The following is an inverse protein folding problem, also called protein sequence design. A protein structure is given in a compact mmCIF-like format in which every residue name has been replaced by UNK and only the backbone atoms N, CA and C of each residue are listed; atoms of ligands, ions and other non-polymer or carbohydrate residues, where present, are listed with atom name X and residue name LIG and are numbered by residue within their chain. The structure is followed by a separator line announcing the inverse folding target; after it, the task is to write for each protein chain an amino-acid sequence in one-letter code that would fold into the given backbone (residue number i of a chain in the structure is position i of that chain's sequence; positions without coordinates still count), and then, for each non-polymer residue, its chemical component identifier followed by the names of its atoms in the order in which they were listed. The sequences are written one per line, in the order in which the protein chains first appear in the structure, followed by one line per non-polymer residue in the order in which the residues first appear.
data_IF_985807267117
#
_entry.id   IF_985807267117
#
_cell.length_a   1.000
_cell.length_b   1.000
_cell.length_c   1.000
_cell.angle_alpha   90.00
_cell.angle_beta   90.00
_cell.angle_gamma   90.00
#
_symmetry.space_group_name_H-M   'P 1'
#
loop_
_entity.id
_entity.type
_entity.pdbx_description
1 polymer ?
#
# COMPACT_ATOMS: atom_id res chain seq x y z
N UNK A 1 25.56 -0.77 24.89
CA UNK A 1 26.88 -0.25 23.93
C UNK A 1 26.72 -0.66 22.39
N UNK A 2 26.53 0.12 21.29
CA UNK A 2 26.34 -0.44 19.95
C UNK A 2 27.59 -0.65 19.51
N UNK A 3 28.36 -1.97 19.00
CA UNK A 3 28.98 -2.52 18.12
C UNK A 3 29.40 -1.44 17.14
N UNK A 4 30.82 -1.19 16.74
CA UNK A 4 31.34 -0.24 16.04
C UNK A 4 31.36 -1.17 14.40
N UNK A 5 31.32 -2.62 14.53
CA UNK A 5 30.90 -3.16 13.41
C UNK A 5 29.77 -3.37 12.98
N UNK A 6 28.08 -3.04 13.74
CA UNK A 6 26.89 -2.43 13.40
C UNK A 6 26.86 -1.11 12.95
N UNK A 7 27.73 -0.73 12.56
CA UNK A 7 27.76 0.94 11.54
C UNK A 7 27.94 0.54 10.26
N UNK A 8 27.27 0.81 9.06
CA UNK A 8 27.25 1.06 7.71
C UNK A 8 28.28 2.64 7.95
N UNK A 9 29.42 2.32 7.14
CA UNK A 9 30.42 3.04 6.67
C UNK A 9 29.87 3.07 5.28
N UNK A 10 29.11 4.53 4.61
CA UNK A 10 28.96 4.80 3.61
C UNK A 10 29.80 5.20 2.96
N UNK A 11 30.99 5.08 2.44
CA UNK A 11 32.36 5.24 1.88
C UNK A 11 32.05 6.73 0.62
N UNK A 12 31.45 7.50 0.75
CA UNK A 12 31.51 8.87 0.23
C UNK A 12 32.86 9.15 -0.92
N UNK A 13 32.50 9.14 -2.12
CA UNK A 13 33.74 8.56 -3.18
C UNK A 13 33.94 10.43 -3.54
N UNK A 14 35.42 10.28 -3.27
CA UNK A 14 35.87 11.98 -3.60
C UNK A 14 36.09 11.76 -4.82
N UNK A 15 35.73 12.37 -5.23
CA UNK A 15 36.06 12.86 -7.10
C UNK A 15 37.24 13.75 -7.20
N UNK A 16 38.19 13.28 -7.09
CA UNK A 16 39.68 13.43 -7.70
C UNK A 16 39.20 13.97 -9.53
N UNK A 17 39.90 15.65 -9.62
CA UNK A 17 39.88 15.89 -10.90
C UNK A 17 41.73 16.04 -11.29
N UNK A 18 41.92 15.08 -12.03
CA UNK A 18 43.34 14.59 -13.48
C UNK A 18 42.92 15.06 -14.49
N UNK A 19 42.96 16.19 -15.10
CA UNK A 19 42.34 17.19 -16.82
C UNK A 19 43.15 16.06 -17.91
N UNK A 20 42.88 15.90 -18.91
CA UNK A 20 43.29 15.47 -20.17
C UNK A 20 42.53 15.50 -21.15
N UNK A 21 42.56 16.36 -21.90
CA UNK A 21 41.60 16.52 -23.48
C UNK A 21 41.61 14.86 -23.94
N UNK A 22 40.28 14.09 -24.49
CA UNK A 22 40.35 13.83 -26.00
C UNK A 22 38.66 13.42 -26.21
N UNK A 23 38.90 13.73 -27.64
CA UNK A 23 37.75 13.81 -28.21
C UNK A 23 35.59 13.71 -27.71
N UNK A 24 34.99 14.32 -28.45
CA UNK A 24 34.03 13.99 -28.10
C UNK A 24 33.41 12.15 -28.57
N UNK A 25 33.35 11.57 -27.78
CA UNK A 25 32.59 10.85 -28.01
C UNK A 25 30.72 10.81 -27.40
N UNK A 26 30.15 10.20 -28.03
CA UNK A 26 28.44 10.19 -27.03
C UNK A 26 28.51 9.87 -26.02
N UNK A 27 27.28 10.84 -25.39
CA UNK A 27 26.50 10.86 -24.20
C UNK A 27 26.37 9.24 -23.26
N UNK A 28 27.74 8.79 -22.68
CA UNK A 28 27.67 7.86 -22.09
C UNK A 28 26.45 7.86 -20.70
N UNK A 29 25.46 7.64 -21.17
CA UNK A 29 23.79 7.40 -20.30
C UNK A 29 24.94 6.92 -19.22
N UNK A 30 25.16 7.30 -17.64
CA UNK A 30 25.42 6.74 -16.89
C UNK A 30 24.76 5.90 -16.57
N UNK A 31 24.39 4.70 -16.46
CA UNK A 31 23.50 3.80 -15.91
C UNK A 31 23.71 4.20 -14.34
N UNK A 32 22.32 4.58 -13.75
CA UNK A 32 22.06 4.93 -12.26
C UNK A 32 22.32 3.27 -11.67
N UNK A 33 23.29 2.77 -11.62
CA UNK A 33 23.24 1.66 -10.99
C UNK A 33 22.47 1.67 -9.25
N UNK A 34 20.92 0.74 -9.44
CA UNK A 34 20.02 1.19 -8.07
C UNK A 34 20.61 0.11 -7.69
N UNK A 35 21.15 0.44 -6.46
CA UNK A 35 21.25 -0.25 -4.83
C UNK A 35 19.87 -0.60 -4.39
N UNK A 36 19.37 -1.87 -3.87
CA UNK A 36 18.50 -1.91 -2.78
C UNK A 36 18.47 -2.43 -1.42
N UNK A 37 18.01 -1.79 -0.17
CA UNK A 37 18.57 -2.48 0.73
C UNK A 37 17.62 -4.14 0.98
N UNK A 38 18.64 -4.94 1.13
CA UNK A 38 18.46 -6.29 1.31
C UNK A 38 19.02 -7.01 -0.11
N UNK A 39 19.12 -6.20 -1.31
CA UNK A 39 20.08 -6.81 -2.32
C UNK A 39 18.22 -6.83 -3.54
N UNK A 40 18.83 -7.08 -4.62
CA UNK A 40 17.80 -7.28 -5.31
C UNK A 40 16.88 -8.52 -5.60
N UNK A 41 17.30 -9.02 -5.05
CA UNK A 41 16.99 -11.16 -5.66
C UNK A 41 15.19 -11.11 -5.49
N UNK A 42 14.98 -10.37 -4.96
CA UNK A 42 13.18 -9.97 -4.97
C UNK A 42 12.29 -9.54 -5.89
N UNK A 43 13.24 -8.60 -7.10
CA UNK A 43 12.70 -7.90 -8.08
C UNK A 43 12.61 -8.91 -9.05
N UNK A 44 12.90 -9.73 -9.61
CA UNK A 44 12.95 -11.53 -10.71
C UNK A 44 11.75 -12.09 -10.20
N UNK A 45 11.60 -12.04 -8.53
CA UNK A 45 10.84 -13.22 -8.35
C UNK A 45 9.20 -12.65 -8.88
N UNK A 46 8.29 -14.25 -8.93
CA UNK A 46 6.77 -13.80 -9.48
C UNK A 46 5.89 -13.03 -8.82
N UNK A 47 5.07 -12.65 -9.02
CA UNK A 47 3.92 -11.57 -8.10
C UNK A 47 3.52 -11.94 -6.65
N UNK A 48 3.43 -13.74 -7.09
CA UNK A 48 2.72 -14.50 -6.10
C UNK A 48 3.68 -14.59 -4.91
N UNK A 49 4.93 -15.16 -5.17
CA UNK A 49 5.96 -15.44 -4.26
C UNK A 49 6.18 -14.08 -3.72
N UNK A 50 6.56 -13.00 -4.62
CA UNK A 50 6.85 -11.81 -3.80
C UNK A 50 5.97 -11.22 -2.81
N UNK A 51 4.09 -11.27 -3.12
CA UNK A 51 3.08 -11.11 -2.33
C UNK A 51 3.15 -11.38 -1.30
N UNK A 52 3.39 -12.92 -0.98
CA UNK A 52 3.90 -14.22 0.15
C UNK A 52 4.80 -13.77 1.02
N UNK A 53 6.05 -13.41 0.54
CA UNK A 53 6.89 -13.06 1.64
C UNK A 53 6.89 -11.63 1.80
N UNK A 54 6.52 -10.50 1.29
CA UNK A 54 6.04 -9.48 1.90
C UNK A 54 4.94 -9.60 3.11
N UNK A 55 3.87 -10.31 2.42
CA UNK A 55 3.24 -10.86 3.55
C UNK A 55 3.62 -10.91 5.04
N UNK A 56 4.19 -12.41 4.83
CA UNK A 56 5.11 -12.83 5.80
C UNK A 56 5.82 -11.78 6.45
N UNK A 57 6.95 -10.81 5.79
CA UNK A 57 7.34 -10.03 6.54
C UNK A 57 6.68 -9.10 7.47
N UNK A 58 5.39 -8.65 7.31
CA UNK A 58 4.42 -7.74 7.55
C UNK A 58 4.05 -8.41 8.51
N UNK A 59 3.69 -9.53 9.01
CA UNK A 59 3.08 -10.65 10.10
C UNK A 59 4.28 -10.82 11.11
N UNK A 60 5.58 -10.60 10.49
CA UNK A 60 6.58 -10.62 11.35
C UNK A 60 6.93 -9.25 12.43
N UNK A 61 6.81 -8.54 11.62
CA UNK A 61 6.94 -6.97 11.97
C UNK A 61 5.93 -6.45 13.25
N UNK A 62 4.38 -6.77 12.46
CA UNK A 62 3.56 -6.52 13.24
C UNK A 62 3.23 -7.43 14.79
N UNK A 63 4.00 -8.92 14.56
CA UNK A 63 4.41 -9.56 15.91
C UNK A 63 4.94 -8.94 16.75
N UNK A 64 6.38 -7.88 16.86
CA UNK A 64 7.38 -7.70 16.85
C UNK A 64 7.09 -6.27 17.81
N UNK A 65 5.81 -5.26 17.26
CA UNK A 65 5.14 -4.02 17.60
C UNK A 65 4.21 -4.31 18.15
N UNK A 66 3.70 -5.63 18.32
CA UNK A 66 2.31 -5.45 19.31
C UNK A 66 2.95 -6.01 20.69
N UNK A 67 4.21 -6.78 20.36
CA UNK A 67 4.97 -6.92 21.46
C UNK A 67 5.50 -5.52 22.24
N UNK A 68 5.86 -4.35 21.23
CA UNK A 68 6.32 -3.77 21.86
C UNK A 68 5.48 -2.49 22.37
N UNK A 69 4.34 -2.69 21.62
CA UNK A 69 2.65 -1.90 22.72
C UNK A 69 2.93 -2.16 23.77
N UNK A 70 3.01 -3.77 24.04
CA UNK A 70 2.52 -4.05 25.75
C UNK A 70 3.99 -3.57 26.64
N UNK A 71 4.81 -3.27 26.02
CA UNK A 71 5.62 -2.71 26.85
C UNK A 71 5.48 -1.02 26.78
N UNK A 72 4.66 -0.63 26.06
CA UNK A 72 4.44 1.36 26.09
C UNK A 72 3.53 1.54 26.79
N UNK A 73 2.75 0.44 26.49
CA UNK A 73 2.03 0.28 27.57
C UNK A 73 1.77 0.15 29.35
N UNK A 74 2.88 -0.36 29.37
CA UNK A 74 3.27 -0.96 30.66
C UNK A 74 2.85 0.46 32.05
N UNK A 75 1.73 0.06 33.08
CA UNK A 75 1.83 1.47 33.87
C UNK A 75 3.17 1.76 34.62
N UNK A 76 4.09 1.53 34.64
CA UNK A 76 5.67 1.56 35.37
C UNK A 76 5.98 3.03 34.44
N UNK A 77 6.21 2.44 32.60
CA UNK A 77 6.29 3.50 31.90
C UNK A 77 5.55 4.65 31.97
N UNK A 78 4.15 4.79 32.35
CA UNK A 78 3.29 5.51 32.39
C UNK A 78 2.95 6.39 33.73
N UNK A 79 3.46 6.07 34.29
CA UNK A 79 3.53 6.42 35.89
C UNK A 79 4.40 7.77 35.79
N UNK A 80 5.47 8.28 34.81
CA UNK A 80 5.73 9.90 34.85
C UNK A 80 4.96 10.80 34.65
N UNK A 81 5.20 11.87 35.05
CA UNK A 81 4.58 12.75 35.02
C UNK A 81 4.96 13.37 33.54
N UNK A 82 4.87 13.20 32.41
CA UNK A 82 5.35 13.95 31.10
C UNK A 82 3.94 14.09 30.56
N UNK A 83 4.47 15.38 29.97
CA UNK A 83 3.07 15.89 29.13
C UNK A 83 2.08 15.06 28.29
N UNK A 84 2.63 14.24 28.06
CA UNK A 84 2.12 13.11 27.11
C UNK A 84 2.50 12.02 27.46
N UNK A 85 1.86 10.99 28.08
CA UNK A 85 2.03 9.28 28.35
C UNK A 85 2.44 8.59 27.07
N UNK A 86 3.34 7.98 27.17
CA UNK A 86 4.00 6.92 26.38
C UNK A 86 2.46 6.20 25.07
N UNK A 87 1.30 5.56 26.25
CA UNK A 87 0.21 5.42 25.75
C UNK A 87 -0.58 6.12 25.40
N UNK A 88 -0.54 7.32 25.17
CA UNK A 88 -1.32 8.41 24.61
C UNK A 88 -1.21 8.78 23.57
N UNK A 89 0.47 8.75 23.42
CA UNK A 89 1.36 9.06 21.83
C UNK A 89 1.23 8.16 21.31
N UNK A 90 0.77 6.19 21.51
CA UNK A 90 0.46 5.10 21.25
C UNK A 90 -0.63 4.83 20.67
N UNK A 91 -1.22 5.50 21.41
CA UNK A 91 -3.20 5.24 21.14
C UNK A 91 -3.16 6.84 19.64
N UNK A 92 -2.63 7.97 20.03
CA UNK A 92 -2.70 8.77 18.74
C UNK A 92 -2.17 8.26 17.14
N UNK A 93 -1.40 7.54 17.46
CA UNK A 93 0.04 6.70 16.31
C UNK A 93 -1.53 5.44 15.94
N UNK A 94 -1.58 4.50 16.35
CA UNK A 94 -2.59 3.82 15.59
C UNK A 94 -4.25 4.01 15.38
N UNK A 95 -4.54 5.43 15.81
CA UNK A 95 -5.35 6.45 15.00
C UNK A 95 -5.08 6.97 13.87
N UNK A 96 -3.77 7.23 13.68
CA UNK A 96 -3.50 7.91 12.42
C UNK A 96 -3.66 7.48 11.49
N UNK A 97 -3.34 5.83 11.94
CA UNK A 97 -2.77 4.80 11.04
C UNK A 97 -4.22 4.58 10.47
N UNK A 98 -5.22 4.07 11.53
CA UNK A 98 -6.57 3.36 11.46
C UNK A 98 -7.84 4.62 10.63
N UNK A 99 -7.12 5.78 10.73
CA UNK A 99 -7.93 7.04 9.47
C UNK A 99 -7.23 7.19 8.36
N UNK A 100 -6.44 6.76 7.69
CA UNK A 100 -5.39 6.94 6.70
C UNK A 100 -6.39 6.55 5.58
N UNK A 101 -6.44 6.97 4.25
CA UNK A 101 -6.66 6.52 3.10
C UNK A 101 -6.13 5.23 2.41
N UNK A 102 -5.11 4.74 3.21
CA UNK A 102 -4.20 4.18 2.38
C UNK A 102 -5.05 2.52 3.03
N UNK A 103 -5.23 1.42 2.47
CA UNK A 103 -6.03 0.37 2.75
C UNK A 103 -4.49 -0.73 3.15
N UNK A 104 -3.93 -0.07 2.85
CA UNK A 104 -2.26 -0.85 3.46
C UNK A 104 -1.82 -0.18 4.86
N UNK A 105 -2.06 0.61 5.02
CA UNK A 105 -1.59 1.26 6.48
C UNK A 105 -2.83 0.71 7.37
N UNK A 106 -3.97 1.12 7.05
CA UNK A 106 -4.92 0.15 7.97
C UNK A 106 -4.99 -1.14 7.80
N UNK A 107 -4.23 -1.91 7.44
CA UNK A 107 -3.88 -3.38 6.84
C UNK A 107 -3.17 -3.72 8.13
N UNK A 108 -1.66 -3.11 8.10
CA UNK A 108 -0.31 -2.72 8.86
C UNK A 108 -1.04 -2.54 10.04
N UNK A 109 -1.45 -1.67 10.38
CA UNK A 109 -2.00 -1.20 11.70
C UNK A 109 -2.99 -2.03 12.49
N UNK A 110 -3.59 -2.36 11.96
CA UNK A 110 -4.76 -3.83 12.02
C UNK A 110 -3.71 -4.82 12.81
N UNK A 111 -3.67 -5.03 11.72
CA UNK A 111 -2.04 -6.57 12.04
C UNK A 111 -1.47 -6.40 13.36
N UNK A 112 -1.21 -5.05 13.74
CA UNK A 112 -0.12 -4.91 15.09
C UNK A 112 -0.91 -4.29 16.54
N UNK A 113 -2.29 -4.22 16.07
CA UNK A 113 -3.34 -4.56 17.10
C UNK A 113 -4.21 -5.83 17.44
N UNK A 114 -4.29 -6.63 16.51
CA UNK A 114 -4.58 -7.92 16.93
C UNK A 114 -3.32 -8.40 17.56
N UNK A 115 -1.98 -8.35 17.36
CA UNK A 115 -0.80 -8.95 18.05
C UNK A 115 -0.72 -8.41 18.96
N UNK A 116 -0.86 -7.23 19.33
CA UNK A 116 -1.17 -6.79 20.70
C UNK A 116 -1.87 -7.01 21.45
N UNK A 117 -3.25 -7.48 21.17
CA UNK A 117 -4.40 -7.42 21.92
C UNK A 117 -3.97 -9.14 22.44
N UNK A 118 -3.86 -9.83 21.26
CA UNK A 118 -3.49 -11.04 21.78
C UNK A 118 -2.68 -11.74 22.54
N UNK A 119 -1.79 -10.41 23.41
CA UNK A 119 -0.97 -10.99 24.09
C UNK A 119 -1.80 -10.61 25.68
N UNK A 120 -2.99 -9.59 25.62
CA UNK A 120 -3.90 -9.85 26.93
C UNK A 120 -3.08 -8.79 28.25
N UNK A 121 -2.62 -7.91 27.53
CA UNK A 121 -1.77 -6.47 28.11
C UNK A 121 -2.52 -5.52 27.93
N UNK A 122 -4.46 -5.41 28.31
CA UNK A 122 -4.38 -4.59 28.02
C UNK A 122 -4.85 -3.25 28.70
N UNK A 123 -4.31 -1.94 27.78
CA UNK A 123 -4.57 -0.75 28.39
C UNK A 123 -5.77 0.01 28.15
N UNK A 124 -6.61 0.71 28.82
CA UNK A 124 -7.70 1.28 28.79
C UNK A 124 -7.79 2.47 28.08
N UNK A 125 -6.83 2.98 28.08
CA UNK A 125 -6.33 4.35 27.35
C UNK A 125 -6.20 3.85 25.58
N UNK A 126 -5.45 3.23 25.38
CA UNK A 126 -5.14 2.82 23.77
C UNK A 126 -6.36 1.56 23.51
N UNK A 127 -7.00 0.92 24.05
CA UNK A 127 -8.40 0.10 24.05
C UNK A 127 -9.21 1.19 23.85
N UNK A 128 -9.90 1.88 24.69
CA UNK A 128 -10.77 2.73 24.19
C UNK A 128 -10.97 3.65 22.76
N UNK A 129 -9.01 3.93 22.78
CA UNK A 129 -9.30 4.49 21.60
C UNK A 129 -9.78 3.75 20.71
N UNK A 130 -8.81 3.09 20.13
CA UNK A 130 -8.71 2.18 19.26
C UNK A 130 -10.04 0.87 18.74
N UNK A 131 -10.70 0.56 19.87
CA UNK A 131 -12.23 -0.71 19.80
C UNK A 131 -13.20 0.35 19.23
N UNK A 132 -13.14 1.71 19.33
CA UNK A 132 -14.20 2.94 18.80
C UNK A 132 -14.18 2.98 17.76
N UNK A 133 -12.88 2.97 16.96
CA UNK A 133 -12.22 3.33 15.62
C UNK A 133 -12.20 2.28 14.63
N UNK A 134 -12.11 0.70 15.40
CA UNK A 134 -12.14 -0.20 14.41
C UNK A 134 -13.86 -0.41 14.43
N UNK A 135 -14.38 -0.69 15.02
CA UNK A 135 -15.96 -0.60 14.83
C UNK A 135 -16.25 0.48 13.75
N UNK A 136 -16.10 1.42 13.71
CA UNK A 136 -16.41 2.41 12.83
C UNK A 136 -16.03 1.85 11.15
N UNK A 137 -14.69 1.64 11.13
CA UNK A 137 -13.92 0.60 9.81
C UNK A 137 -14.88 -0.13 9.53
N UNK A 138 -15.73 -1.12 10.09
CA UNK A 138 -16.31 -2.27 9.81
C UNK A 138 -17.38 -1.43 9.09
N UNK A 139 -17.93 -0.68 9.24
CA UNK A 139 -19.40 0.24 9.05
C UNK A 139 -19.08 1.34 7.83
N UNK A 140 -17.89 1.70 7.59
CA UNK A 140 -17.79 2.86 6.83
C UNK A 140 -17.41 2.53 5.08
N UNK A 141 -17.93 3.52 4.25
CA UNK A 141 -17.83 3.46 2.68
C UNK A 141 -16.38 4.42 2.34
N UNK A 142 -15.56 3.95 2.08
CA UNK A 142 -14.22 4.76 1.65
C UNK A 142 -13.37 4.08 0.13
N UNK A 143 -12.90 5.10 -0.47
CA UNK A 143 -12.05 4.95 -1.52
C UNK A 143 -10.64 4.78 -1.45
N UNK A 144 -9.74 3.81 -1.10
CA UNK A 144 -8.66 3.64 -0.53
C UNK A 144 -8.15 4.03 -1.67
N UNK A 145 -6.68 4.88 -1.67
CA UNK A 145 -5.77 5.71 -2.71
C UNK A 145 -5.26 4.24 -3.45
N UNK A 146 -4.71 2.96 -2.93
CA UNK A 146 -4.90 1.87 -4.03
C UNK A 146 -5.22 1.93 -5.19
N UNK A 147 -7.34 2.00 -5.11
CA UNK A 147 -8.02 1.66 -6.03
C UNK A 147 -7.92 2.48 -6.93
N UNK A 148 -7.34 3.85 -6.54
CA UNK A 148 -7.45 5.32 -7.01
C UNK A 148 -6.77 5.09 -9.20
N UNK A 149 -6.03 4.72 -9.50
CA UNK A 149 -5.35 4.48 -10.39
C UNK A 149 -6.09 3.73 -11.15
N UNK A 150 -6.33 2.52 -10.95
CA UNK A 150 -6.69 0.70 -11.48
C UNK A 150 -8.02 1.75 -11.40
N UNK A 151 -9.05 2.61 -11.17
CA UNK A 151 -10.23 2.69 -11.37
C UNK A 151 -10.48 3.35 -12.23
N UNK A 152 -9.06 4.73 -12.27
CA UNK A 152 -9.42 6.01 -13.15
C UNK A 152 -8.85 5.32 -14.46
N UNK A 153 -8.19 4.24 -14.83
CA UNK A 153 -7.90 3.52 -16.51
C UNK A 153 -9.41 2.50 -16.52
N UNK A 154 -10.03 2.61 -15.51
CA UNK A 154 -11.37 1.37 -15.74
C UNK A 154 -12.01 2.05 -16.56
N UNK A 155 -12.08 3.47 -15.93
CA UNK A 155 -13.23 4.45 -16.55
C UNK A 155 -12.75 4.95 -18.07
N UNK A 156 -11.15 4.89 -18.11
CA UNK A 156 -10.87 5.28 -19.97
C UNK A 156 -11.11 4.15 -20.57
N UNK A 157 -10.55 2.98 -20.20
CA UNK A 157 -10.52 2.24 -21.06
C UNK A 157 -12.24 1.88 -21.18
N UNK A 158 -13.17 2.15 -20.59
CA UNK A 158 -14.92 2.03 -20.50
C UNK A 158 -15.38 3.04 -21.52
N UNK A 159 -14.80 4.46 -21.67
CA UNK A 159 -14.81 5.18 -22.62
C UNK A 159 -14.22 4.82 -23.61
N UNK A 160 -13.10 4.63 -23.95
CA UNK A 160 -12.15 3.96 -25.67
C UNK A 160 -13.22 2.98 -26.17
N UNK A 161 -13.74 2.15 -25.31
CA UNK A 161 -14.50 0.92 -25.54
C UNK A 161 -15.80 1.40 -26.62
N UNK A 162 -16.38 2.35 -25.60
CA UNK A 162 -17.88 2.80 -26.30
C UNK A 162 -17.62 3.66 -27.58
N UNK A 163 -16.64 4.38 -27.69
CA UNK A 163 -15.99 5.21 -28.65
C UNK A 163 -15.44 4.08 -30.01
N UNK A 164 -14.64 2.95 -29.86
CA UNK A 164 -14.28 2.10 -30.70
C UNK A 164 -15.67 1.41 -31.53
N UNK A 165 -16.83 0.67 -30.67
CA UNK A 165 -17.84 0.29 -31.07
C UNK A 165 -18.76 1.11 -32.39
N UNK A 166 -18.84 3.02 -31.64
CA UNK A 166 -19.12 3.94 -31.81
C UNK A 166 -18.46 4.06 -33.38
N UNK A 167 -17.41 4.29 -33.76
CA UNK A 167 -16.67 4.31 -34.90
C UNK A 167 -16.96 3.15 -35.73
N UNK A 168 -17.26 1.97 -35.29
CA UNK A 168 -17.39 0.72 -36.04
C UNK A 168 -19.04 1.01 -36.08
N UNK A 169 -19.52 2.07 -35.93
CA UNK A 169 -21.47 2.17 -35.97
C UNK A 169 -22.41 0.90 -35.16
N UNK A 170 -21.63 0.31 -34.77
CA UNK A 170 -22.51 -0.60 -33.52
C UNK A 170 -23.10 0.29 -32.27
N UNK A 171 -24.17 0.49 -32.64
CA UNK A 171 -25.49 1.41 -31.56
C UNK A 171 -25.29 0.77 -29.79
N UNK A 172 -24.22 1.70 -29.20
CA UNK A 172 -24.19 1.41 -27.49
C UNK A 172 -25.15 1.96 -26.95
N UNK A 173 -25.19 3.72 -27.52
CA UNK A 173 -25.05 5.06 -27.00
C UNK A 173 -26.40 5.13 -26.03
N UNK A 174 -27.40 4.22 -26.36
CA UNK A 174 -29.05 4.76 -26.09
C UNK A 174 -28.52 3.96 -24.21
N UNK A 175 -27.76 3.56 -24.22
CA UNK A 175 -27.52 2.99 -22.55
C UNK A 175 -26.29 3.00 -21.94
N UNK A 176 -25.87 4.19 -21.89
CA UNK A 176 -24.21 4.58 -21.28
C UNK A 176 -24.41 5.87 -21.18
N UNK A 177 -25.45 6.86 -20.71
CA UNK A 177 -25.23 7.90 -20.58
C UNK A 177 -24.44 8.71 -18.73
N UNK A 178 -23.47 7.52 -18.34
CA UNK A 178 -23.10 7.79 -17.50
C UNK A 178 -21.54 8.44 -17.34
N UNK A 179 -21.23 9.66 -16.82
CA UNK A 179 -19.59 10.41 -16.94
C UNK A 179 -18.55 9.54 -16.56
N UNK A 180 -19.28 9.16 -14.68
CA UNK A 180 -18.22 7.73 -14.34
C UNK A 180 -19.21 6.56 -14.19
N UNK A 181 -18.50 5.71 -14.30
CA UNK A 181 -19.05 4.07 -14.25
C UNK A 181 -18.85 3.51 -12.68
N UNK A 182 -19.64 2.89 -11.99
CA UNK A 182 -18.95 2.12 -10.97
C UNK A 182 -18.68 0.85 -11.18
N UNK A 183 -18.31 0.07 -10.52
CA UNK A 183 -17.44 -1.35 -10.95
C UNK A 183 -18.70 -2.18 -11.85
N UNK A 184 -19.37 -2.10 -11.23
CA UNK A 184 -21.43 -2.99 -11.49
C UNK A 184 -21.31 -2.59 -12.87
N UNK A 185 -21.43 -1.65 -13.25
CA UNK A 185 -21.36 -0.48 -14.36
C UNK A 185 -20.78 -0.92 -15.70
N UNK A 186 -19.45 -1.04 -15.08
CA UNK A 186 -18.17 -1.73 -16.09
C UNK A 186 -18.48 -3.27 -16.29
N UNK A 187 -18.47 -4.00 -15.45
CA UNK A 187 -19.06 -5.20 -15.67
C UNK A 187 -20.16 -5.41 -16.82
N UNK A 188 -20.79 -4.83 -16.40
CA UNK A 188 -21.90 -5.08 -17.02
C UNK A 188 -22.05 -4.40 -18.43
N UNK A 189 -21.35 -3.64 -18.60
CA UNK A 189 -20.71 -2.64 -20.28
C UNK A 189 -20.02 -4.43 -20.71
N UNK A 190 -18.99 -5.01 -20.20
CA UNK A 190 -18.45 -5.65 -20.64
C UNK A 190 -19.09 -6.92 -21.25
N UNK A 191 -19.95 -7.68 -19.69
CA UNK A 191 -20.76 -8.70 -20.15
C UNK A 191 -21.49 -8.96 -21.30
N UNK A 192 -22.21 -8.07 -21.35
CA UNK A 192 -23.38 -7.80 -21.81
C UNK A 192 -23.09 -7.63 -23.97
N UNK A 193 -21.66 -6.92 -24.07
CA UNK A 193 -20.92 -6.75 -25.30
C UNK A 193 -20.39 -8.68 -25.28
N UNK A 194 -19.98 -9.36 -24.52
CA UNK A 194 -19.43 -10.47 -24.82
C UNK A 194 -20.04 -11.70 -25.09
N UNK A 195 -21.51 -10.80 -24.47
CA UNK A 195 -22.75 -12.12 -24.95
C UNK A 195 -23.59 -11.74 -25.98
N UNK A 196 -23.16 -10.32 -26.76
CA UNK A 196 -23.89 -9.79 -27.87
C UNK A 196 -22.61 -10.91 -29.39
N UNK A 197 -21.18 -10.67 -28.65
CA UNK A 197 -20.57 -11.50 -29.44
C UNK A 197 -19.81 -12.86 -29.54
N UNK A 198 -20.86 -13.61 -28.46
CA UNK A 198 -20.78 -15.09 -28.38
C UNK A 198 -21.63 -15.71 -29.99
N UNK A 199 -20.95 -15.98 -30.63
CA UNK A 199 -21.74 -16.32 -31.59
C UNK A 199 -23.09 -17.53 -31.29
N UNK A 200 -24.21 -17.25 -31.66
CA UNK A 200 -25.09 -18.02 -31.86
C UNK A 200 -25.37 -19.20 -32.62
N UNK A 201 -24.42 -19.49 -33.32
CA UNK A 201 -23.81 -20.62 -34.41
C UNK A 201 -22.94 -21.64 -33.96
N UNK A 202 -23.45 -22.59 -33.63
CA UNK A 202 -22.74 -23.82 -33.01
C UNK A 202 -24.59 -24.64 -33.19
N UNK A 203 -25.34 -24.78 -34.14
CA UNK A 203 -26.46 -25.86 -33.99
C UNK A 203 -27.04 -26.01 -35.78
#
# INVERSE_FOLDING_TARGET
PIDLNMLLEVKAKLKEKSGGKLRPSQPQTKEVVQEYIAGAESITEDPATRDFVVMRARMMAAKLLGALCCCICDPSVNAASQEIRPAESLAQLLLFHLNSKSALQRFSVALVICEWASLQKENKIVADAVVSRLLGVLSEHLYYDEIAVPFTRMQNECKQLISSFTDANIDISSKVNCSVFTIDQANELVSKLIKRFKPSHFH
#
